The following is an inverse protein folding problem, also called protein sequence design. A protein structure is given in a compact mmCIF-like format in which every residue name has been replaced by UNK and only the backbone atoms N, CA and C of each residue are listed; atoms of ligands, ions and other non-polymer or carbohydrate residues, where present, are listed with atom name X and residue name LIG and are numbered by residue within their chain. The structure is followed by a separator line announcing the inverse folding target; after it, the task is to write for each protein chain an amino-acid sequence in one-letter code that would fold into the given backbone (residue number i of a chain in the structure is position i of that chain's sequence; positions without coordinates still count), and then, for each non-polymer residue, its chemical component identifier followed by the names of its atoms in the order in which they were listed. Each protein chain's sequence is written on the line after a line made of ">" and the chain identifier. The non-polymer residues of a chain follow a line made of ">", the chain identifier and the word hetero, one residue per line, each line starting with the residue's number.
data_IF_911982127831
#
_entry.id   IF_911982127831
#
_cell.length_a   1.000
_cell.length_b   1.000
_cell.length_c   1.000
_cell.angle_alpha   90.00
_cell.angle_beta   90.00
_cell.angle_gamma   90.00
#
_symmetry.space_group_name_H-M   'P 1'
#
loop_
_entity.id
_entity.type
_entity.pdbx_description
1 polymer ?
#
# COMPACT_ATOMS: atom_id res chain seq x y z
N UNK A 1 26.13 -2.88 28.00
CA UNK A 1 25.12 -2.39 26.71
C UNK A 1 24.13 -3.58 26.67
N UNK A 2 24.15 -4.54 26.42
CA UNK A 2 23.49 -6.02 26.58
C UNK A 2 21.76 -5.65 27.16
N UNK A 3 22.18 -4.98 28.37
CA UNK A 3 20.47 -4.87 29.42
C UNK A 3 19.69 -3.56 29.44
N UNK A 4 20.31 -2.30 28.11
CA UNK A 4 19.76 -1.64 28.12
C UNK A 4 18.47 -2.10 26.99
N UNK A 5 18.76 -2.83 25.60
CA UNK A 5 18.09 -3.22 24.93
C UNK A 5 17.19 -4.14 24.97
N UNK A 6 17.65 -5.53 26.46
CA UNK A 6 16.53 -6.06 26.96
C UNK A 6 15.46 -5.76 27.63
N UNK A 7 16.23 -4.16 28.65
CA UNK A 7 14.83 -3.53 29.20
C UNK A 7 13.99 -3.04 28.26
N UNK A 8 14.32 -2.68 27.49
CA UNK A 8 13.95 -1.82 26.18
C UNK A 8 12.52 -2.83 25.68
N UNK A 9 13.60 -3.80 25.16
CA UNK A 9 12.59 -4.95 24.54
C UNK A 9 11.33 -5.16 25.29
N UNK A 10 12.14 -5.55 26.96
CA UNK A 10 10.72 -6.35 27.84
C UNK A 10 9.63 -5.04 28.39
N UNK A 11 10.28 -3.72 28.18
CA UNK A 11 9.10 -2.96 28.67
C UNK A 11 8.43 -2.90 27.74
N UNK A 12 8.61 -2.45 25.96
CA UNK A 12 7.81 -2.70 24.45
C UNK A 12 7.65 -3.95 24.53
N UNK A 13 7.34 -4.95 24.79
CA UNK A 13 7.16 -6.63 24.20
C UNK A 13 5.65 -6.04 24.17
N UNK A 14 4.42 -6.10 24.60
CA UNK A 14 3.26 -5.89 25.05
C UNK A 14 2.63 -5.20 23.42
N UNK A 15 3.45 -4.31 23.01
CA UNK A 15 3.59 -3.43 21.98
C UNK A 15 3.56 -3.96 20.78
N UNK A 16 4.86 -4.53 21.14
CA UNK A 16 5.35 -5.75 20.24
C UNK A 16 4.71 -6.58 19.33
N UNK A 17 3.52 -7.58 20.49
CA UNK A 17 2.76 -8.55 20.40
C UNK A 17 1.75 -7.71 20.19
N UNK A 18 1.50 -6.64 20.50
CA UNK A 18 -0.28 -5.94 20.07
C UNK A 18 -0.37 -5.40 18.22
N UNK A 19 1.20 -4.83 17.78
CA UNK A 19 1.54 -4.58 16.66
C UNK A 19 1.41 -5.80 15.84
N UNK A 20 1.80 -7.42 16.05
CA UNK A 20 2.14 -8.59 15.16
C UNK A 20 0.63 -9.03 15.47
N UNK A 21 -0.33 -9.32 16.56
CA UNK A 21 -1.37 -9.84 16.34
C UNK A 21 -2.12 -7.89 15.17
N UNK A 22 -2.58 -6.74 15.20
CA UNK A 22 -2.85 -6.38 14.37
C UNK A 22 -2.36 -6.39 13.40
N UNK A 23 -1.13 -6.52 12.36
CA UNK A 23 -0.31 -6.80 11.46
C UNK A 23 -1.34 -8.25 10.68
N UNK A 24 -1.78 -8.94 11.80
CA UNK A 24 -2.44 -10.30 10.90
C UNK A 24 -3.67 -10.26 10.64
N UNK A 25 -4.17 -9.32 11.86
CA UNK A 25 -5.80 -9.67 11.96
C UNK A 25 -6.23 -8.36 10.33
N UNK A 26 -5.38 -7.13 10.08
CA UNK A 26 -4.95 -6.63 8.76
C UNK A 26 -4.96 -6.87 7.61
N UNK A 27 -4.16 -8.29 7.66
CA UNK A 27 -4.32 -9.17 6.58
C UNK A 27 -5.37 -9.91 6.16
N UNK A 28 -5.68 -10.52 7.65
CA UNK A 28 -7.27 -11.02 7.50
C UNK A 28 -8.39 -10.75 6.83
N UNK A 29 -8.47 -9.31 7.28
CA UNK A 29 -9.67 -8.15 6.97
C UNK A 29 -9.13 -7.97 5.54
N UNK A 30 -7.90 -7.65 5.18
CA UNK A 30 -7.69 -7.50 3.74
C UNK A 30 -8.44 -8.48 2.67
N UNK A 31 -8.14 -9.61 2.97
CA UNK A 31 -8.42 -10.84 2.14
C UNK A 31 -9.99 -10.60 2.11
N UNK A 32 -10.60 -10.45 3.13
CA UNK A 32 -12.31 -10.47 3.45
C UNK A 32 -12.82 -9.20 2.80
N UNK A 33 -11.82 -8.23 2.41
CA UNK A 33 -12.61 -7.25 2.14
C UNK A 33 -11.96 -7.60 0.17
N UNK A 34 -11.30 -8.46 -0.17
CA UNK A 34 -11.07 -8.53 -1.52
C UNK A 34 -12.26 -9.45 -1.98
N UNK A 35 -12.50 -10.94 -1.48
CA UNK A 35 -13.84 -11.32 -1.58
C UNK A 35 -15.15 -10.83 -1.81
N UNK A 36 -15.48 -9.92 -0.72
CA UNK A 36 -16.73 -9.22 -0.63
C UNK A 36 -16.65 -8.09 -1.63
N UNK A 37 -15.21 -7.94 -2.06
CA UNK A 37 -15.49 -7.16 -3.45
C UNK A 37 -15.65 -7.69 -4.68
N UNK A 38 -14.71 -8.85 -4.77
CA UNK A 38 -14.83 -9.67 -5.99
C UNK A 38 -16.53 -10.56 -5.73
N UNK A 39 -16.93 -10.53 -5.01
CA UNK A 39 -18.51 -11.39 -4.71
C UNK A 39 -19.45 -10.40 -5.44
N UNK A 40 -19.46 -8.65 -5.34
CA UNK A 40 -19.93 -7.72 -5.54
C UNK A 40 -19.81 -7.14 -6.84
N UNK A 41 -18.44 -7.44 -7.40
CA UNK A 41 -18.25 -6.99 -8.84
C UNK A 41 -19.00 -8.30 -9.55
N UNK A 42 -18.60 -9.46 -9.30
CA UNK A 42 -19.41 -10.70 -9.93
C UNK A 42 -21.03 -10.50 -10.48
N UNK A 43 -21.64 -10.00 -9.29
CA UNK A 43 -23.20 -9.51 -8.88
C UNK A 43 -23.13 -8.33 -9.67
N UNK A 44 -22.29 -7.13 -9.56
CA UNK A 44 -22.27 -6.07 -10.76
C UNK A 44 -22.43 -6.46 -12.50
N UNK A 45 -21.10 -7.71 -12.36
CA UNK A 45 -21.17 -8.12 -13.88
C UNK A 45 -22.04 -8.83 -14.32
N UNK A 46 -22.73 -9.70 -13.30
CA UNK A 46 -24.22 -10.67 -13.86
C UNK A 46 -25.55 -10.06 -14.31
N UNK A 47 -25.93 -8.92 -13.65
CA UNK A 47 -26.80 -7.65 -13.25
C UNK A 47 -26.52 -7.03 -14.26
N UNK A 48 -25.49 -7.09 -14.86
CA UNK A 48 -24.95 -5.23 -15.73
C UNK A 48 -25.35 -3.91 -15.26
N UNK A 49 -24.78 -4.09 -13.81
CA UNK A 49 -25.42 -2.49 -13.13
C UNK A 49 -23.39 -2.04 -13.20
N UNK A 50 -23.71 -0.82 -13.77
CA UNK A 50 -22.53 0.08 -13.78
C UNK A 50 -22.27 0.85 -12.20
N UNK A 51 -23.45 1.15 -11.65
CA UNK A 51 -23.30 1.96 -10.56
C UNK A 51 -24.38 2.02 -9.83
N UNK A 52 -24.13 1.16 -8.26
CA UNK A 52 -25.53 1.18 -7.26
C UNK A 52 -25.42 2.34 -6.54
N UNK A 53 -25.93 3.12 -5.84
CA UNK A 53 -26.15 4.10 -4.74
C UNK A 53 -27.06 3.50 -3.75
N UNK A 54 -26.50 3.28 -2.35
CA UNK A 54 -27.51 2.63 -1.36
C UNK A 54 -27.01 3.84 -0.37
N UNK A 55 -27.72 3.64 1.13
CA UNK A 55 -27.78 4.38 1.97
C UNK A 55 -26.33 3.78 2.79
N UNK A 56 -25.29 2.85 2.51
CA UNK A 56 -24.31 2.63 3.00
C UNK A 56 -23.11 2.79 2.84
N UNK A 57 -22.95 2.50 0.73
CA UNK A 57 -21.85 2.58 -0.05
C UNK A 57 -22.55 2.89 -1.29
N UNK A 58 -21.64 4.15 -2.26
CA UNK A 58 -21.20 3.77 -3.50
C UNK A 58 -20.87 3.15 -4.15
N UNK A 59 -21.15 2.64 -5.33
CA UNK A 59 -20.26 1.47 -6.15
C UNK A 59 -20.30 2.02 -7.48
N UNK A 60 -19.35 2.32 -7.95
CA UNK A 60 -19.42 2.43 -9.28
C UNK A 60 -18.24 1.56 -10.14
N UNK A 61 -18.70 1.08 -11.37
CA UNK A 61 -17.69 0.22 -11.64
C UNK A 61 -16.75 0.98 -13.00
N UNK A 62 -15.48 1.22 -12.36
CA UNK A 62 -15.14 1.92 -13.33
C UNK A 62 -13.58 1.07 -14.56
N UNK A 63 -13.87 1.61 -15.59
CA UNK A 63 -13.73 0.27 -16.64
C UNK A 63 -12.11 0.49 -16.71
N UNK A 64 -11.45 -0.56 -17.54
CA UNK A 64 -10.03 -0.67 -17.49
C UNK A 64 -9.15 0.47 -18.36
N UNK A 65 -9.06 1.60 -17.69
CA UNK A 65 -8.27 2.22 -18.54
C UNK A 65 -6.72 2.35 -18.31
N UNK A 66 -6.59 2.36 -19.64
CA UNK A 66 -4.80 2.12 -19.16
C UNK A 66 -4.10 3.58 -19.46
N UNK A 67 -3.36 3.83 -18.12
CA UNK A 67 -2.48 5.20 -17.98
C UNK A 67 -1.39 4.69 -18.32
N UNK A 68 -0.63 5.69 -19.43
CA UNK A 68 0.92 5.70 -19.79
C UNK A 68 1.62 6.47 -18.97
N UNK A 69 2.73 6.03 -18.04
CA UNK A 69 2.93 7.18 -17.35
C UNK A 69 5.01 6.18 -17.47
N UNK A 70 5.79 7.28 -17.00
CA UNK A 70 7.21 7.16 -17.18
C UNK A 70 7.93 6.16 -16.91
N UNK A 71 8.28 4.75 -16.95
CA UNK A 71 9.10 4.13 -16.65
C UNK A 71 10.42 5.00 -16.10
N UNK A 72 10.43 5.28 -15.15
CA UNK A 72 11.70 5.96 -14.30
C UNK A 72 13.03 5.14 -13.99
N UNK A 73 12.60 3.80 -13.91
CA UNK A 73 13.12 2.77 -13.73
C UNK A 73 14.46 2.22 -14.65
N UNK A 74 13.54 1.96 -15.65
CA UNK A 74 13.96 1.70 -16.95
C UNK A 74 14.74 2.72 -17.59
N UNK A 75 14.19 4.24 -17.61
CA UNK A 75 15.08 5.28 -18.24
C UNK A 75 16.63 5.27 -17.52
N UNK A 76 16.67 5.35 -15.97
CA UNK A 76 17.73 5.26 -15.60
C UNK A 76 19.07 4.19 -15.67
N UNK A 77 18.33 3.00 -15.71
CA UNK A 77 18.89 1.33 -16.39
C UNK A 77 19.39 1.91 -17.79
N UNK A 78 18.69 2.15 -18.76
CA UNK A 78 19.12 2.02 -20.34
C UNK A 78 19.57 3.45 -20.69
N UNK A 79 19.31 5.08 -19.92
CA UNK A 79 19.85 6.33 -20.09
C UNK A 79 20.34 6.75 -18.82
N UNK A 80 21.21 6.54 -18.28
CA UNK A 80 21.33 7.22 -16.75
C UNK A 80 21.81 9.09 -17.45
N UNK A 81 22.54 9.23 -18.13
CA UNK A 81 22.52 10.53 -18.23
C UNK A 81 21.48 11.30 -18.71
N UNK A 82 20.83 10.99 -19.59
CA UNK A 82 19.37 11.61 -19.47
C UNK A 82 18.54 11.70 -18.25
N UNK A 83 18.40 10.57 -17.27
CA UNK A 83 18.03 10.80 -15.75
C UNK A 83 18.91 11.71 -15.10
N UNK A 84 19.97 12.03 -15.22
CA UNK A 84 20.72 12.74 -14.84
C UNK A 84 20.59 13.88 -15.03
N UNK A 85 20.34 14.60 -16.00
CA UNK A 85 20.13 15.96 -16.47
C UNK A 85 18.57 16.38 -16.23
N UNK A 86 17.51 15.16 -16.34
CA UNK A 86 16.16 15.34 -16.10
C UNK A 86 16.22 15.54 -14.14
N UNK A 87 17.12 14.83 -13.45
CA UNK A 87 17.06 14.90 -12.04
C UNK A 87 17.27 16.28 -11.50
N UNK A 88 18.29 16.99 -12.54
CA UNK A 88 18.57 18.28 -12.52
C UNK A 88 17.63 19.49 -12.84
N UNK A 89 17.06 19.34 -13.64
CA UNK A 89 16.58 20.08 -14.28
C UNK A 89 14.90 20.51 -13.40
N UNK A 90 14.36 19.06 -13.20
CA UNK A 90 13.17 18.83 -12.35
C UNK A 90 13.63 18.29 -11.15
N UNK A 91 14.05 18.11 -10.19
CA UNK A 91 14.09 18.02 -8.84
C UNK A 91 12.78 17.77 -7.89
N UNK A 92 12.53 16.45 -8.00
CA UNK A 92 11.75 16.38 -6.93
C UNK A 92 12.07 15.99 -5.38
N UNK A 93 12.32 16.34 -4.59
CA UNK A 93 12.68 16.33 -3.19
C UNK A 93 11.45 16.29 -2.32
N UNK A 94 11.52 14.87 -2.26
CA UNK A 94 10.61 14.24 -0.77
C UNK A 94 10.88 14.13 0.36
N UNK A 95 10.83 14.95 1.38
CA UNK A 95 11.19 14.58 2.78
C UNK A 95 10.56 13.69 3.33
N UNK A 96 11.01 12.41 3.52
CA UNK A 96 10.70 11.42 4.09
C UNK A 96 10.94 11.50 5.51
N UNK A 97 9.55 11.58 6.66
CA UNK A 97 9.76 11.58 7.88
C UNK A 97 10.48 10.36 8.39
N UNK A 98 11.37 10.40 9.83
CA UNK A 98 12.18 9.45 10.29
C UNK A 98 10.89 8.37 11.28
N UNK A 99 11.04 7.02 10.66
CA UNK A 99 10.10 5.83 10.48
C UNK A 99 10.74 4.73 11.07
N UNK A 100 10.11 4.09 12.18
CA UNK A 100 10.28 2.74 12.48
C UNK A 100 9.41 2.17 11.09
N UNK A 101 10.38 0.99 10.96
CA UNK A 101 9.81 0.04 10.12
C UNK A 101 9.66 -0.65 10.93
N UNK A 102 8.31 -1.96 11.18
CA UNK A 102 8.05 -3.28 11.10
C UNK A 102 8.00 -4.58 10.20
N UNK A 103 8.96 -5.58 10.53
CA UNK A 103 9.02 -6.42 9.93
C UNK A 103 8.30 -7.48 10.97
N UNK A 104 7.30 -7.62 10.22
CA UNK A 104 6.56 -8.96 10.76
C UNK A 104 7.26 -10.40 10.19
N UNK A 105 7.70 -11.25 11.17
CA UNK A 105 8.51 -12.48 10.66
C UNK A 105 6.99 -13.55 10.75
#
# INVERSE_FOLDING_TARGET
>A
MPNEVQAFENKHLAIMTAIAIHTQQEKALAEKSKEMKAELEKAMDEHGIKSIDNDLIKITRVDESKTKSIDTKKLKDKEPKLYGELLEDYPKTSVRKAHVKFVVK
#
